data_IF_764182813714
#
_entry.id   IF_764182813714
#
_cell.length_a   1.000
_cell.length_b   1.000
_cell.length_c   1.000
_cell.angle_alpha   90.00
_cell.angle_beta   90.00
_cell.angle_gamma   90.00
#
_symmetry.space_group_name_H-M   'P 1'
#
loop_
_entity.id
_entity.type
_entity.pdbx_description
1 polymer ?
#
# COMPACT_ATOMS: atom_id res chain seq x y z
N UNK A 1 8.04 48.40 28.40
CA UNK A 1 7.42 47.17 28.60
C UNK A 1 6.31 47.37 29.26
N UNK A 2 5.11 46.99 28.54
CA UNK A 2 3.99 46.86 29.22
C UNK A 2 3.77 45.69 30.22
N UNK A 3 3.24 46.32 31.75
CA UNK A 3 3.19 45.01 32.55
C UNK A 3 1.99 44.53 32.96
N UNK A 4 1.60 43.83 33.55
CA UNK A 4 -0.03 43.12 33.54
C UNK A 4 0.46 42.69 35.02
N UNK A 5 -1.14 42.70 35.95
CA UNK A 5 -1.78 42.35 36.57
C UNK A 5 -2.06 40.48 36.77
N UNK A 6 -1.88 40.30 37.58
CA UNK A 6 -2.36 38.81 37.98
C UNK A 6 -3.96 38.22 37.60
N UNK A 7 -4.42 39.17 37.09
CA UNK A 7 -5.83 38.99 36.85
C UNK A 7 -6.21 38.74 35.06
N UNK A 8 -5.42 39.84 34.38
CA UNK A 8 -5.03 40.03 33.17
C UNK A 8 -4.14 38.85 32.80
N UNK A 9 -2.96 38.31 33.27
CA UNK A 9 -2.22 37.27 33.01
C UNK A 9 -3.13 35.78 33.24
N UNK A 10 -4.13 35.55 33.84
CA UNK A 10 -4.77 34.29 34.07
C UNK A 10 -5.82 34.19 33.61
N UNK A 11 -6.61 35.48 32.98
CA UNK A 11 -7.67 35.75 31.40
C UNK A 11 -6.67 34.96 30.40
N UNK A 12 -5.41 35.76 30.27
CA UNK A 12 -4.74 35.64 28.94
C UNK A 12 -4.19 34.17 28.72
N UNK A 13 -3.70 33.20 29.69
CA UNK A 13 -3.17 32.12 29.95
C UNK A 13 -4.30 31.00 30.31
N UNK A 14 -5.84 31.76 30.04
CA UNK A 14 -6.76 30.67 30.11
C UNK A 14 -6.91 30.08 31.53
N UNK A 15 -6.61 30.75 32.61
CA UNK A 15 -6.61 30.22 34.00
C UNK A 15 -6.99 31.05 34.73
N UNK A 16 -7.30 30.47 36.58
CA UNK A 16 -8.04 30.87 37.44
C UNK A 16 -6.67 32.01 37.83
N UNK A 17 -7.34 33.53 38.98
CA UNK A 17 -5.58 34.04 38.66
C UNK A 17 -5.30 33.35 40.78
N UNK A 18 -5.77 32.50 40.63
CA UNK A 18 -4.96 31.76 42.19
C UNK A 18 -4.01 30.58 41.91
N UNK A 19 -4.36 29.97 40.24
CA UNK A 19 -2.96 29.52 39.86
C UNK A 19 -2.22 30.06 39.26
N UNK A 20 -2.04 31.55 38.89
CA UNK A 20 -1.28 32.29 38.46
C UNK A 20 -0.56 32.40 39.72
N UNK A 21 -0.93 33.00 40.94
CA UNK A 21 -0.43 33.17 42.05
C UNK A 21 -0.15 32.02 42.97
N UNK A 22 0.04 30.85 42.94
CA UNK A 22 0.37 29.57 43.19
C UNK A 22 2.04 29.17 42.13
N UNK A 23 1.34 29.55 40.60
CA UNK A 23 2.79 29.30 40.15
C UNK A 23 3.44 30.03 40.55
N UNK A 24 3.88 31.03 40.77
CA UNK A 24 4.37 32.70 41.29
C UNK A 24 4.99 31.96 42.76
N UNK A 25 4.64 31.46 43.52
CA UNK A 25 4.94 31.25 45.18
C UNK A 25 5.79 30.06 44.58
N UNK A 26 5.63 29.13 43.57
CA UNK A 26 6.73 27.67 43.17
C UNK A 26 7.51 28.43 42.56
N UNK A 27 7.94 29.86 41.61
CA UNK A 27 9.13 30.21 40.99
C UNK A 27 8.89 29.84 39.60
N UNK A 28 7.43 29.53 39.12
CA UNK A 28 7.47 29.08 37.84
C UNK A 28 7.09 30.24 37.07
N UNK A 29 6.48 31.04 37.63
CA UNK A 29 5.93 32.52 37.09
C UNK A 29 6.93 33.48 37.90
N UNK A 30 7.19 34.58 37.08
CA UNK A 30 8.06 35.52 37.99
C UNK A 30 7.73 36.98 37.59
N UNK A 31 7.28 37.79 39.15
CA UNK A 31 7.09 39.10 38.52
C UNK A 31 8.46 39.95 38.46
N UNK A 32 7.86 40.93 37.59
CA UNK A 32 8.96 42.23 37.27
C UNK A 32 9.21 43.67 38.86
N UNK A 33 7.79 44.06 38.56
CA UNK A 33 7.95 45.38 39.51
C UNK A 33 6.47 44.94 40.82
N UNK A 34 6.58 45.39 41.80
CA UNK A 34 5.16 45.69 42.45
C UNK A 34 4.43 44.39 42.38
N UNK A 35 4.67 42.91 42.02
CA UNK A 35 3.90 42.14 41.55
C UNK A 35 3.26 42.11 40.35
N UNK A 36 3.59 43.17 39.59
CA UNK A 36 3.22 42.68 38.09
C UNK A 36 4.08 41.70 37.28
N UNK A 37 3.37 41.32 36.13
CA UNK A 37 3.79 40.41 35.04
C UNK A 37 4.28 40.72 33.72
N UNK A 38 5.63 40.32 32.92
CA UNK A 38 5.26 40.51 31.58
C UNK A 38 4.88 39.36 31.09
N UNK A 39 3.77 39.73 29.80
CA UNK A 39 3.03 38.63 29.77
C UNK A 39 3.81 37.79 28.79
N UNK A 40 4.71 38.36 27.78
CA UNK A 40 5.63 37.23 27.00
C UNK A 40 6.27 36.29 27.56
N UNK A 41 7.27 36.74 29.09
CA UNK A 41 8.03 35.91 30.03
C UNK A 41 7.05 34.80 30.76
N UNK A 42 5.92 35.55 31.02
CA UNK A 42 4.98 34.38 31.85
C UNK A 42 4.26 33.89 31.26
N UNK A 43 3.71 33.76 29.95
CA UNK A 43 4.00 32.90 28.43
C UNK A 43 4.66 31.44 28.33
N UNK A 44 6.16 32.01 28.23
CA UNK A 44 6.94 31.83 27.78
C UNK A 44 7.39 30.21 29.33
N UNK A 45 7.49 30.69 30.52
CA UNK A 45 7.52 29.98 31.48
C UNK A 45 6.32 28.92 31.69
N UNK A 46 5.29 29.19 31.33
CA UNK A 46 3.97 28.06 31.43
C UNK A 46 4.77 27.37 30.33
N UNK A 47 4.68 27.63 28.86
CA UNK A 47 4.57 26.74 28.71
C UNK A 47 5.85 26.09 28.81
N UNK A 48 6.90 26.44 29.04
CA UNK A 48 8.26 25.36 29.75
C UNK A 48 7.57 24.40 30.79
N UNK A 49 6.99 25.15 31.89
CA UNK A 49 6.17 24.05 33.02
C UNK A 49 5.69 22.72 32.38
N UNK A 50 4.85 23.21 31.67
CA UNK A 50 4.10 22.40 30.62
C UNK A 50 4.48 21.08 29.83
N UNK A 51 5.59 21.74 29.52
CA UNK A 51 6.43 20.55 28.81
C UNK A 51 7.42 19.82 29.44
N UNK A 52 8.06 20.73 30.78
CA UNK A 52 8.36 19.66 31.46
C UNK A 52 7.81 18.68 32.23
N UNK A 53 6.47 19.25 32.85
CA UNK A 53 5.45 18.10 33.56
C UNK A 53 5.07 17.15 32.18
N UNK A 54 4.87 17.41 31.15
CA UNK A 54 4.47 16.62 30.38
C UNK A 54 6.20 16.07 29.53
N UNK A 55 7.06 15.47 29.71
CA UNK A 55 7.92 15.14 28.74
C UNK A 55 7.83 13.86 28.02
N UNK A 56 6.53 12.98 27.78
CA UNK A 56 6.09 12.22 27.13
C UNK A 56 5.30 12.80 25.88
N UNK A 57 5.15 14.34 25.89
CA UNK A 57 4.34 14.76 24.98
C UNK A 57 5.13 14.92 23.20
N UNK A 58 6.13 15.30 23.02
CA UNK A 58 7.25 14.87 22.11
C UNK A 58 7.30 13.37 21.69
N UNK A 59 7.68 12.83 22.45
CA UNK A 59 7.74 11.06 21.98
C UNK A 59 6.66 10.09 21.67
N UNK A 60 4.97 10.40 22.65
CA UNK A 60 4.03 10.02 22.02
C UNK A 60 3.48 10.87 21.11
N UNK A 61 3.28 11.83 19.92
CA UNK A 61 3.41 12.37 19.20
C UNK A 61 3.67 11.19 17.61
N UNK A 62 5.19 11.46 17.94
CA UNK A 62 6.14 10.43 16.82
C UNK A 62 5.47 8.91 17.39
N UNK A 63 5.65 8.74 18.40
CA UNK A 63 4.92 7.03 18.33
C UNK A 63 3.56 6.82 17.84
N UNK A 64 2.63 7.65 17.84
CA UNK A 64 1.62 7.25 17.62
C UNK A 64 1.36 7.64 16.28
N UNK A 65 2.23 8.01 15.06
CA UNK A 65 2.00 8.51 14.05
C UNK A 65 3.08 6.96 13.45
N UNK A 66 4.08 6.79 13.70
CA UNK A 66 4.37 5.35 13.93
C UNK A 66 3.22 4.26 13.59
N UNK A 67 2.54 4.28 14.54
CA UNK A 67 1.64 3.05 14.92
C UNK A 67 0.55 3.23 13.87
N UNK A 68 0.38 4.79 13.69
CA UNK A 68 -0.62 4.83 12.78
C UNK A 68 -0.33 4.21 11.03
N UNK A 69 1.16 4.76 10.77
CA UNK A 69 1.95 4.29 9.33
C UNK A 69 1.78 2.46 9.48
N UNK A 70 2.37 1.88 10.86
CA UNK A 70 2.28 0.64 11.06
C UNK A 70 0.51 -0.21 10.77
N UNK A 71 -0.19 0.32 11.09
CA UNK A 71 -1.80 0.06 11.34
C UNK A 71 -1.65 -0.12 9.84
N UNK A 72 -1.67 0.99 8.79
CA UNK A 72 -2.25 1.26 7.78
C UNK A 72 -1.01 0.21 7.20
N UNK A 73 -0.13 -0.15 6.92
CA UNK A 73 0.40 -1.03 6.48
C UNK A 73 0.02 -2.52 6.66
N UNK A 74 -0.66 -2.66 8.40
CA UNK A 74 -0.90 -4.04 8.06
C UNK A 74 -2.10 -4.28 7.42
N UNK A 75 -2.61 -3.48 8.01
CA UNK A 75 -4.26 -3.14 7.13
C UNK A 75 -4.33 -3.97 5.61
N UNK A 76 -3.03 -2.82 4.91
CA UNK A 76 -2.86 -2.90 3.25
C UNK A 76 -2.20 -4.40 3.02
N UNK A 77 -1.16 -4.80 3.95
CA UNK A 77 -0.97 -6.70 3.62
C UNK A 77 -2.07 -7.48 4.06
N UNK A 78 -3.05 -7.10 4.96
CA UNK A 78 -4.06 -8.20 5.04
C UNK A 78 -5.00 -8.14 3.85
N UNK A 79 -5.36 -6.52 3.19
CA UNK A 79 -6.08 -6.91 2.40
C UNK A 79 -5.78 -7.34 0.73
N UNK A 80 -4.30 -7.19 0.78
CA UNK A 80 -3.43 -8.42 -0.14
C UNK A 80 -3.59 -9.52 0.24
N UNK A 81 -3.08 -10.56 1.15
CA UNK A 81 -3.29 -11.94 1.21
C UNK A 81 -4.62 -11.74 1.12
N UNK A 82 -5.59 -11.44 1.35
CA UNK A 82 -7.33 -11.67 1.05
C UNK A 82 -7.38 -11.73 -0.20
N UNK A 83 -7.23 -10.52 -0.82
CA UNK A 83 -7.05 -10.67 -2.23
C UNK A 83 -6.60 -12.02 -3.54
N UNK A 84 -4.96 -12.05 -2.63
CA UNK A 84 -4.50 -13.77 -2.76
C UNK A 84 -5.37 -14.51 -2.74
N UNK A 85 -6.11 -15.14 -1.20
CA UNK A 85 -6.49 -15.91 -1.12
C UNK A 85 -8.23 -16.01 -1.99
N UNK A 86 -8.55 -14.52 -2.87
CA UNK A 86 -9.32 -14.81 -3.57
C UNK A 86 -9.19 -15.54 -4.96
N UNK A 87 -7.70 -15.24 -5.45
CA UNK A 87 -7.56 -15.30 -6.76
C UNK A 87 -7.55 -14.34 -7.66
N UNK A 88 -7.48 -13.03 -6.71
CA UNK A 88 -7.64 -11.79 -7.62
C UNK A 88 -6.61 -11.08 -7.95
N UNK A 89 -5.05 -11.91 -7.14
CA UNK A 89 -4.10 -11.25 -7.27
C UNK A 89 -3.04 -12.52 -7.02
N UNK A 90 -2.20 -12.68 -8.50
CA UNK A 90 -0.86 -13.61 -8.60
C UNK A 90 0.23 -12.79 -8.99
N UNK A 91 1.32 -13.23 -8.62
CA UNK A 91 2.60 -13.25 -8.22
C UNK A 91 2.80 -13.02 -10.36
N UNK A 92 3.79 -12.39 -10.44
CA UNK A 92 4.25 -11.58 -11.76
C UNK A 92 5.07 -12.60 -12.24
N UNK A 93 6.11 -13.69 -11.14
CA UNK A 93 6.52 -15.10 -11.81
C UNK A 93 5.98 -15.70 -12.14
N UNK A 94 4.73 -15.94 -11.55
CA UNK A 94 4.00 -16.94 -11.35
C UNK A 94 3.35 -17.09 -12.86
N UNK A 95 2.90 -15.63 -13.23
CA UNK A 95 2.14 -15.12 -14.62
C UNK A 95 3.02 -15.27 -15.62
N UNK A 96 4.42 -15.30 -15.71
CA UNK A 96 5.54 -15.44 -16.50
C UNK A 96 5.33 -16.65 -16.96
N UNK A 97 5.81 -17.36 -15.82
CA UNK A 97 6.08 -19.05 -16.10
C UNK A 97 4.88 -19.15 -17.15
N UNK A 98 3.57 -19.29 -16.27
CA UNK A 98 2.58 -20.10 -17.78
C UNK A 98 2.23 -19.35 -18.78
N UNK A 99 2.82 -18.18 -18.49
CA UNK A 99 2.58 -17.45 -20.26
C UNK A 99 3.98 -17.64 -21.26
N UNK A 100 4.99 -18.21 -20.24
CA UNK A 100 6.30 -18.42 -21.34
C UNK A 100 5.99 -19.75 -21.73
N UNK A 101 5.13 -20.64 -21.37
CA UNK A 101 5.19 -22.51 -20.99
C UNK A 101 3.88 -22.26 -22.31
N UNK A 102 2.56 -21.60 -22.49
CA UNK A 102 2.00 -21.00 -23.36
C UNK A 102 2.57 -21.14 -24.74
N UNK A 103 3.44 -20.07 -24.32
CA UNK A 103 3.85 -19.16 -25.84
C UNK A 103 4.78 -20.32 -26.95
N UNK A 104 5.58 -21.06 -25.96
CA UNK A 104 6.46 -22.39 -25.94
C UNK A 104 5.27 -23.31 -26.98
N UNK A 105 4.13 -23.93 -26.02
CA UNK A 105 3.40 -24.80 -26.78
C UNK A 105 2.57 -24.13 -27.83
N UNK A 106 2.04 -22.85 -28.04
CA UNK A 106 1.98 -22.43 -29.40
C UNK A 106 2.69 -22.39 -30.91
N UNK A 107 4.10 -21.72 -30.39
CA UNK A 107 4.98 -22.22 -31.72
C UNK A 107 5.28 -23.54 -31.59
N UNK A 108 4.95 -23.98 -31.10
CA UNK A 108 5.68 -25.77 -31.60
C UNK A 108 4.54 -26.56 -32.49
N UNK A 109 3.07 -26.11 -31.78
CA UNK A 109 2.02 -26.17 -32.55
C UNK A 109 1.88 -26.17 -33.90
N UNK A 110 1.82 -24.80 -33.76
CA UNK A 110 2.00 -24.02 -35.33
C UNK A 110 3.21 -23.83 -36.22
N UNK A 111 4.15 -24.68 -35.56
CA UNK A 111 5.42 -24.85 -36.42
C UNK A 111 5.26 -26.19 -36.55
N UNK A 112 4.59 -26.72 -36.72
CA UNK A 112 4.11 -28.82 -37.32
C UNK A 112 2.77 -28.73 -37.91
N UNK A 113 2.10 -27.17 -37.62
CA UNK A 113 1.26 -27.37 -39.39
C UNK A 113 2.01 -27.78 -40.56
N UNK A 114 2.95 -26.74 -41.16
CA UNK A 114 3.95 -26.89 -42.52
C UNK A 114 3.63 -28.51 -42.73
N UNK A 115 4.17 -29.37 -41.21
CA UNK A 115 4.72 -30.81 -41.75
C UNK A 115 3.65 -31.42 -42.09
N UNK A 116 2.81 -31.49 -40.84
CA UNK A 116 1.71 -32.39 -40.92
C UNK A 116 0.39 -32.05 -42.31
N UNK A 117 0.88 -30.77 -42.71
CA UNK A 117 -0.32 -30.62 -43.59
C UNK A 117 0.52 -30.83 -45.06
N UNK A 118 1.63 -30.86 -45.22
CA UNK A 118 2.70 -31.11 -46.49
C UNK A 118 2.00 -32.05 -47.52
N UNK A 119 2.06 -33.41 -47.10
CA UNK A 119 1.29 -34.17 -48.08
C UNK A 119 0.15 -34.47 -48.56
N UNK A 120 -0.91 -33.45 -47.62
CA UNK A 120 -2.31 -33.27 -48.33
C UNK A 120 -1.86 -32.21 -49.16
N UNK A 121 -1.20 -30.91 -48.76
CA UNK A 121 -0.99 -29.68 -49.77
C UNK A 121 -0.70 -30.06 -51.19
N UNK A 122 0.32 -31.30 -50.86
CA UNK A 122 1.02 -31.43 -52.55
C UNK A 122 -0.29 -32.61 -53.25
N UNK A 123 -1.10 -32.68 -52.74
CA UNK A 123 -2.41 -33.28 -53.72
C UNK A 123 -3.26 -32.47 -53.94
N UNK A 124 -3.33 -31.45 -53.46
CA UNK A 124 -4.07 -30.34 -53.83
C UNK A 124 -3.11 -28.99 -55.17
N UNK A 125 -4.24 -28.80 -56.63
CA UNK A 125 -3.86 -28.29 -56.95
C UNK A 125 -4.86 -26.79 -57.92
N UNK A 126 -5.81 -26.74 -57.00
CA UNK A 126 -7.01 -25.65 -56.62
C UNK A 126 -6.67 -23.97 -55.26
N UNK A 127 -5.93 -23.51 -55.79
CA UNK A 127 -5.35 -22.09 -55.31
C UNK A 127 -6.00 -21.66 -53.81
N UNK A 128 -7.76 -21.86 -54.36
CA UNK A 128 -8.51 -21.40 -53.52
C UNK A 128 -9.01 -22.36 -52.51
N UNK A 129 -8.90 -23.33 -52.86
CA UNK A 129 -9.11 -24.69 -52.01
C UNK A 129 -7.53 -24.75 -50.86
N UNK A 130 -6.48 -24.11 -51.22
CA UNK A 130 -5.32 -24.77 -50.30
C UNK A 130 -5.97 -23.50 -49.12
N UNK A 131 -5.94 -22.17 -49.80
CA UNK A 131 -6.01 -21.46 -48.88
C UNK A 131 -7.32 -21.43 -47.93
N UNK A 132 -8.75 -22.13 -48.62
CA UNK A 132 -9.47 -22.00 -47.41
C UNK A 132 -8.76 -23.29 -46.33
N UNK A 133 -8.58 -24.20 -46.82
CA UNK A 133 -8.11 -25.39 -46.06
C UNK A 133 -6.84 -24.93 -44.78
N UNK A 134 -5.71 -24.16 -45.42
CA UNK A 134 -4.94 -24.02 -44.42
C UNK A 134 -5.92 -23.03 -43.11
N UNK A 135 -6.40 -21.63 -44.00
CA UNK A 135 -6.81 -20.76 -43.02
C UNK A 135 -7.97 -21.81 -41.82
N UNK A 136 -8.96 -22.98 -42.27
CA UNK A 136 -9.50 -23.75 -41.40
C UNK A 136 -8.76 -24.13 -40.52
N UNK A 137 -7.50 -24.75 -40.95
CA UNK A 137 -6.79 -25.31 -39.94
C UNK A 137 -5.41 -24.36 -38.50
N UNK A 138 -5.24 -23.52 -39.37
CA UNK A 138 -4.72 -22.41 -38.66
C UNK A 138 -5.87 -21.79 -37.03
N UNK A 139 -7.12 -21.60 -37.93
CA UNK A 139 -8.30 -21.48 -36.93
C UNK A 139 -8.50 -22.24 -35.70
N UNK A 140 -9.04 -23.82 -36.49
CA UNK A 140 -8.82 -24.88 -35.38
C UNK A 140 -7.69 -24.72 -33.97
N UNK A 141 -6.45 -24.71 -34.68
CA UNK A 141 -5.32 -25.07 -33.93
C UNK A 141 -5.31 -23.68 -32.73
N UNK A 142 -5.45 -22.69 -33.39
CA UNK A 142 -5.96 -21.18 -32.34
C UNK A 142 -6.88 -21.57 -31.23
N UNK A 143 -8.03 -21.58 -32.30
CA UNK A 143 -9.35 -22.40 -31.02
C UNK A 143 -8.84 -23.63 -29.91
N UNK A 144 -8.24 -24.46 -30.31
CA UNK A 144 -7.51 -25.46 -29.43
C UNK A 144 -6.78 -25.18 -28.37
N UNK A 145 -5.67 -24.46 -28.78
CA UNK A 145 -4.90 -23.48 -28.39
C UNK A 145 -5.50 -21.98 -27.50
N UNK A 146 -6.63 -21.55 -27.41
CA UNK A 146 -7.05 -20.65 -27.05
C UNK A 146 -8.17 -20.95 -25.78
N UNK A 147 -7.98 -22.66 -24.89
CA UNK A 147 -8.46 -23.21 -24.09
C UNK A 147 -7.39 -21.88 -22.59
N UNK A 148 -7.35 -21.54 -22.76
CA UNK A 148 -6.41 -20.98 -21.19
C UNK A 148 -6.68 -21.54 -20.07
N UNK A 149 -8.49 -21.64 -19.80
CA UNK A 149 -9.17 -22.05 -18.61
C UNK A 149 -8.92 -23.29 -17.76
N UNK A 150 -8.35 -24.02 -19.05
CA UNK A 150 -7.84 -25.29 -18.66
C UNK A 150 -6.45 -25.62 -18.32
N UNK A 151 -5.16 -24.82 -18.92
CA UNK A 151 -4.54 -24.67 -18.90
C UNK A 151 -3.77 -23.93 -17.73
N UNK A 152 -4.62 -23.14 -16.75
CA UNK A 152 -4.52 -22.43 -15.60
C UNK A 152 -5.15 -23.23 -14.60
N UNK A 153 -6.18 -23.92 -14.92
CA UNK A 153 -6.34 -24.75 -13.98
C UNK A 153 -5.79 -26.04 -13.46
N UNK A 154 -5.12 -26.60 -14.40
CA UNK A 154 -4.49 -27.71 -13.95
C UNK A 154 -3.01 -27.41 -12.96
N UNK A 155 -2.11 -26.26 -13.58
CA UNK A 155 -1.12 -25.96 -12.77
C UNK A 155 -1.62 -25.25 -11.35
N UNK A 156 -2.17 -24.60 -10.98
CA UNK A 156 -2.93 -24.10 -9.61
C UNK A 156 -2.42 -25.29 -8.90
N UNK A 157 -3.22 -26.58 -9.28
CA UNK A 157 -3.43 -27.79 -8.73
C UNK A 157 -2.31 -28.32 -8.25
N UNK A 158 -1.06 -28.01 -9.04
CA UNK A 158 0.20 -28.52 -8.92
C UNK A 158 1.05 -27.50 -7.99
N UNK A 159 0.63 -26.66 -7.88
CA UNK A 159 1.15 -25.97 -6.23
C UNK A 159 0.70 -25.82 -5.45
N UNK A 160 -0.54 -26.20 -4.95
CA UNK A 160 -1.33 -26.52 -4.37
C UNK A 160 -0.67 -27.82 -3.69
N UNK A 161 -0.34 -28.84 -3.97
CA UNK A 161 0.39 -30.41 -3.64
C UNK A 161 1.50 -30.59 -3.74
N UNK A 162 2.23 -29.39 -4.02
CA UNK A 162 3.85 -29.23 -3.53
C UNK A 162 4.36 -28.48 -2.53
N UNK A 163 3.70 -27.95 -1.32
CA UNK A 163 3.53 -27.10 -0.34
C UNK A 163 2.93 -27.93 0.84
N UNK A 164 2.90 -29.09 1.20
CA UNK A 164 2.25 -29.61 2.39
C UNK A 164 3.89 -30.79 2.36
#
# INVERSE_FOLDING_TARGET
>A
MKLYDKNAVAKFLDMTPKNVQRLTEKGILQTKQGGLYSLVEATHAYIRYLRDRNPENEENIDLNEERAKLTKAKRLNEELDLSVKKGELHKAEDIEKIMSATLINFKSRLSAIPAEEAEKLATMTDKAKIFVYLNGRIKETLAELSNFEEVFKEEIKEDEEGND
#
